data_IF_640247891885
#
_entry.id   IF_640247891885
#
_cell.length_a   1.000
_cell.length_b   1.000
_cell.length_c   1.000
_cell.angle_alpha   90.00
_cell.angle_beta   90.00
_cell.angle_gamma   90.00
#
_symmetry.space_group_name_H-M   'P 1'
#
loop_
_entity.id
_entity.type
_entity.pdbx_description
1 polymer ?
#
# COMPACT_ATOMS: atom_id res chain seq x y z
N UNK A 1 -8.02 7.37 -6.02
CA UNK A 1 -7.04 5.94 -7.45
C UNK A 1 -6.36 6.87 -8.07
N UNK A 2 -6.05 8.29 -8.25
CA UNK A 2 -4.98 8.33 -9.06
C UNK A 2 -3.73 8.32 -8.80
N UNK A 3 -3.56 9.14 -7.28
CA UNK A 3 -2.00 8.95 -6.80
C UNK A 3 -1.51 7.70 -6.59
N UNK A 4 -1.83 6.13 -6.47
CA UNK A 4 -1.54 4.84 -6.38
C UNK A 4 -0.43 4.40 -8.09
N UNK A 5 -1.23 4.53 -8.79
CA UNK A 5 -1.10 4.33 -9.99
C UNK A 5 0.66 5.42 -10.11
N UNK A 6 0.07 6.01 -10.29
CA UNK A 6 1.27 7.39 -10.46
C UNK A 6 2.43 7.23 -9.45
N UNK A 7 2.67 6.53 -8.84
CA UNK A 7 3.98 5.89 -7.68
C UNK A 7 4.38 4.67 -8.28
N UNK A 8 3.55 3.87 -9.55
CA UNK A 8 3.72 2.81 -9.95
C UNK A 8 4.96 2.99 -11.32
N UNK A 9 4.15 4.18 -11.95
CA UNK A 9 4.60 4.77 -13.45
C UNK A 9 5.89 5.67 -13.27
N UNK A 10 6.18 6.09 -12.04
CA UNK A 10 7.03 6.87 -11.72
C UNK A 10 8.56 6.95 -12.22
N UNK A 11 8.86 5.35 -12.85
CA UNK A 11 10.32 5.09 -13.56
C UNK A 11 10.18 6.02 -14.62
N UNK A 12 8.89 6.35 -15.67
CA UNK A 12 8.83 7.41 -16.66
C UNK A 12 8.38 8.76 -16.34
N UNK A 13 9.08 9.56 -16.24
CA UNK A 13 8.67 10.94 -16.68
C UNK A 13 8.45 11.11 -17.58
N UNK A 14 6.91 11.70 -18.26
CA UNK A 14 7.17 11.68 -19.81
C UNK A 14 6.27 12.99 -19.92
N UNK A 15 7.10 14.12 -20.44
CA UNK A 15 6.91 15.56 -20.62
C UNK A 15 6.69 16.10 -22.03
N UNK A 16 7.24 14.89 -22.52
CA UNK A 16 6.93 15.05 -24.19
C UNK A 16 5.74 14.67 -24.73
N UNK A 17 4.75 15.30 -24.94
CA UNK A 17 3.35 14.83 -25.58
C UNK A 17 3.50 13.90 -26.81
N UNK A 18 4.74 13.81 -27.54
CA UNK A 18 4.97 12.92 -28.83
C UNK A 18 5.04 11.30 -27.77
N UNK A 19 6.08 11.48 -26.91
CA UNK A 19 6.27 10.29 -26.26
C UNK A 19 4.89 9.71 -25.02
N UNK A 20 4.17 10.98 -24.86
CA UNK A 20 3.18 10.84 -23.90
C UNK A 20 1.93 10.15 -24.76
N UNK A 21 1.66 10.18 -25.92
CA UNK A 21 0.87 9.68 -26.43
C UNK A 21 1.19 8.40 -27.00
N UNK A 22 2.45 8.12 -27.23
CA UNK A 22 3.35 6.77 -27.63
C UNK A 22 3.00 5.75 -26.61
N UNK A 23 2.78 6.07 -25.55
CA UNK A 23 2.94 5.11 -24.10
C UNK A 23 1.28 5.02 -24.06
N UNK A 24 0.69 5.86 -24.46
CA UNK A 24 -0.95 5.86 -23.77
C UNK A 24 -1.49 4.43 -25.00
N UNK A 25 -0.99 5.14 -26.54
CA UNK A 25 -0.93 3.98 -27.32
C UNK A 25 -0.69 2.36 -26.92
N UNK A 26 0.47 2.69 -26.56
CA UNK A 26 1.09 0.87 -25.76
C UNK A 26 0.10 0.34 -24.43
N UNK A 27 0.13 1.27 -23.96
CA UNK A 27 -0.76 0.97 -22.51
C UNK A 27 -2.41 0.29 -23.10
N UNK A 28 -2.79 1.41 -23.92
CA UNK A 28 -4.25 0.79 -24.59
C UNK A 28 -4.45 -0.94 -25.10
N UNK A 29 -3.40 -1.18 -26.15
CA UNK A 29 -2.97 -1.89 -26.97
C UNK A 29 -2.33 -3.50 -25.91
N UNK A 30 -1.93 -3.26 -24.70
CA UNK A 30 -1.23 -4.12 -24.08
C UNK A 30 -2.06 -4.43 -22.93
N UNK A 31 -2.76 -3.20 -22.29
CA UNK A 31 -3.26 -3.53 -20.93
C UNK A 31 -4.66 -3.64 -20.74
N UNK A 32 -5.93 -4.12 -20.78
CA UNK A 32 -6.94 -3.79 -19.85
C UNK A 32 -6.22 -3.05 -18.61
N UNK A 33 -6.25 -1.55 -18.30
CA UNK A 33 -6.71 -0.87 -17.61
C UNK A 33 -7.39 -0.41 -16.70
N UNK A 34 -8.15 -1.09 -15.73
CA UNK A 34 -9.33 -0.70 -15.11
C UNK A 34 -9.49 -0.41 -14.11
N UNK A 35 -10.58 0.87 -13.96
CA UNK A 35 -9.99 0.96 -12.36
C UNK A 35 -9.98 0.16 -11.46
N UNK A 36 -10.67 -0.74 -11.72
CA UNK A 36 -11.33 -1.88 -10.82
C UNK A 36 -10.00 -2.92 -10.81
N UNK A 37 -9.15 -3.10 -11.89
CA UNK A 37 -8.43 -4.05 -11.64
C UNK A 37 -6.55 -3.40 -10.50
N UNK A 38 -6.73 -2.25 -11.14
CA UNK A 38 -5.88 -1.33 -10.42
C UNK A 38 -5.89 -1.11 -8.78
N UNK A 39 -7.16 -1.35 -8.36
CA UNK A 39 -7.64 -0.95 -6.49
C UNK A 39 -7.92 -1.82 -6.77
N UNK A 40 -7.85 -2.74 -6.96
CA UNK A 40 -7.71 -4.76 -6.39
C UNK A 40 -6.04 -4.58 -6.21
N UNK A 41 -5.33 -4.78 -7.28
CA UNK A 41 -4.05 -4.39 -6.59
C UNK A 41 -3.61 -3.55 -5.88
N UNK A 42 -3.97 -2.53 -5.31
CA UNK A 42 -3.87 -2.02 -4.13
C UNK A 42 -4.27 -2.47 -3.03
N UNK A 43 -5.56 -3.00 -3.04
CA UNK A 43 -6.23 -3.69 -2.40
C UNK A 43 -5.14 -5.10 -1.87
N UNK A 44 -5.40 -5.25 -2.51
CA UNK A 44 -4.33 -7.12 -2.38
C UNK A 44 -2.95 -6.63 -2.08
N UNK A 45 -2.07 -6.06 -2.23
CA UNK A 45 -1.04 -5.50 -1.85
C UNK A 45 -1.01 -4.59 -0.54
N UNK A 46 -2.33 -3.92 0.24
CA UNK A 46 -2.49 -3.67 1.01
C UNK A 46 -2.60 -4.93 2.33
N UNK A 47 -3.68 -5.72 2.05
CA UNK A 47 -3.88 -6.85 2.95
C UNK A 47 -2.94 -8.16 2.87
N UNK A 48 -1.97 -8.10 1.89
CA UNK A 48 -0.61 -9.04 1.80
C UNK A 48 0.50 -8.40 3.11
N UNK A 49 0.51 -6.63 2.63
CA UNK A 49 1.29 -6.08 4.03
C UNK A 49 0.96 -6.01 5.25
N UNK A 50 -0.19 -6.12 5.85
CA UNK A 50 -0.91 -5.86 7.13
C UNK A 50 -0.86 -7.52 7.77
N UNK A 51 -0.96 -8.95 6.51
CA UNK A 51 -0.12 -10.39 6.92
C UNK A 51 0.85 -10.17 7.04
N UNK A 52 1.87 -9.96 6.18
CA UNK A 52 3.18 -10.25 6.32
C UNK A 52 3.92 -9.01 8.05
N UNK A 53 3.20 -8.28 8.55
CA UNK A 53 3.05 -7.49 9.92
C UNK A 53 2.96 -8.48 10.76
N UNK A 54 1.47 -8.69 10.67
CA UNK A 54 0.66 -9.79 11.73
C UNK A 54 2.02 -10.78 12.01
N UNK A 55 2.07 -11.63 10.97
CA UNK A 55 2.86 -12.60 11.17
C UNK A 55 4.13 -12.70 11.14
N UNK A 56 4.91 -11.24 11.18
CA UNK A 56 6.26 -10.90 11.64
C UNK A 56 6.31 -10.25 12.97
N UNK A 57 5.46 -10.01 13.69
CA UNK A 57 4.74 -9.35 15.10
C UNK A 57 4.50 -10.89 15.82
N UNK A 58 3.74 -11.70 15.81
CA UNK A 58 3.54 -12.90 15.91
C UNK A 58 4.80 -13.93 16.08
N UNK A 59 4.41 -15.13 15.43
CA UNK A 59 5.52 -16.29 15.00
C UNK A 59 5.02 -16.87 13.44
N UNK A 60 5.87 -16.69 12.67
CA UNK A 60 5.82 -17.13 11.06
C UNK A 60 5.45 -18.70 11.25
N UNK A 61 4.04 -19.13 10.37
CA UNK A 61 3.91 -20.69 10.27
C UNK A 61 4.34 -21.12 8.82
N UNK A 62 4.53 -22.51 9.09
CA UNK A 62 5.21 -22.82 7.49
C UNK A 62 4.55 -23.16 6.46
N UNK A 63 3.37 -22.56 6.93
CA UNK A 63 2.47 -22.01 5.85
C UNK A 63 2.29 -21.16 5.00
N UNK A 64 3.28 -20.25 5.38
CA UNK A 64 3.15 -18.38 5.02
C UNK A 64 4.48 -19.13 3.50
N UNK A 65 4.24 -17.74 3.02
CA UNK A 65 5.24 -17.87 1.99
C UNK A 65 6.59 -17.86 1.85
N UNK A 66 7.16 -18.26 1.17
CA UNK A 66 8.95 -17.41 1.44
C UNK A 66 9.16 -15.74 1.83
N UNK A 67 8.26 -15.51 0.59
CA UNK A 67 8.49 -13.51 1.04
C UNK A 67 8.12 -13.42 2.38
N UNK A 68 7.24 -13.77 2.57
CA UNK A 68 6.46 -13.70 3.80
C UNK A 68 7.27 -14.03 5.23
N UNK A 69 7.85 -15.16 5.39
CA UNK A 69 8.67 -15.88 6.28
C UNK A 69 9.86 -14.74 6.45
N UNK A 70 11.05 -14.54 5.22
CA UNK A 70 12.07 -13.72 5.11
C UNK A 70 11.42 -12.40 5.64
N UNK A 71 10.20 -11.64 5.38
CA UNK A 71 10.42 -10.02 5.51
C UNK A 71 9.58 -10.46 7.50
N UNK A 72 9.27 -11.33 7.97
CA UNK A 72 8.66 -12.27 9.42
C UNK A 72 10.13 -12.21 10.11
N UNK A 73 10.82 -12.17 9.85
CA UNK A 73 12.06 -13.04 10.45
C UNK A 73 13.06 -11.32 10.22
N UNK A 74 12.79 -10.07 9.50
CA UNK A 74 13.67 -8.93 9.56
C UNK A 74 12.54 -7.45 10.46
N UNK A 75 11.07 -7.98 10.32
CA UNK A 75 10.72 -7.22 11.13
C UNK A 75 10.79 -6.57 12.47
N UNK A 76 11.40 -7.76 13.54
CA UNK A 76 11.61 -7.07 14.49
C UNK A 76 13.23 -6.71 14.85
N UNK A 77 13.77 -6.76 14.20
CA UNK A 77 14.92 -6.51 14.05
C UNK A 77 15.27 -5.11 13.50
N UNK A 78 14.39 -4.80 12.62
CA UNK A 78 15.03 -3.69 11.33
C UNK A 78 13.57 -2.88 11.17
N UNK A 79 12.43 -3.06 12.05
CA UNK A 79 11.01 -1.86 12.35
C UNK A 79 11.11 -1.97 13.76
N UNK A 80 10.70 -2.80 14.18
CA UNK A 80 10.17 -2.88 15.84
C UNK A 80 11.17 -2.19 16.75
N UNK A 81 12.47 -1.69 16.79
CA UNK A 81 13.23 -1.67 17.85
C UNK A 81 12.74 -0.24 18.13
N UNK A 82 13.05 0.74 17.21
CA UNK A 82 12.41 2.14 17.34
C UNK A 82 11.17 2.25 18.44
N UNK A 83 10.05 1.14 17.82
CA UNK A 83 9.44 1.20 19.26
C UNK A 83 9.48 0.15 20.21
N UNK A 84 10.69 -0.63 20.36
CA UNK A 84 10.68 -1.29 21.44
C UNK A 84 11.05 -0.66 22.73
N UNK A 85 10.14 -0.79 23.20
CA UNK A 85 10.14 -0.35 24.97
C UNK A 85 10.06 -1.41 26.11
N UNK A 86 10.06 -1.13 26.92
CA UNK A 86 9.22 -1.90 28.13
C UNK A 86 8.13 -2.98 28.13
N UNK A 87 7.15 -2.53 26.94
CA UNK A 87 6.33 -2.76 26.35
C UNK A 87 5.84 -3.54 25.71
N UNK A 88 7.22 -3.97 24.60
CA UNK A 88 7.15 -4.34 23.24
C UNK A 88 6.49 -5.81 23.13
N UNK A 89 5.83 -6.88 23.75
CA UNK A 89 4.87 -7.76 23.58
C UNK A 89 3.72 -6.93 23.61
N UNK A 90 3.02 -5.55 24.81
CA UNK A 90 1.62 -5.20 24.25
C UNK A 90 1.47 -4.52 23.05
N UNK A 91 2.48 -3.60 22.71
CA UNK A 91 2.39 -3.07 21.21
C UNK A 91 2.33 -4.18 20.08
N UNK A 92 2.98 -5.05 20.26
CA UNK A 92 3.08 -6.32 19.35
C UNK A 92 1.35 -7.00 19.09
N UNK A 93 0.82 -7.07 20.19
CA UNK A 93 -0.69 -7.76 20.40
C UNK A 93 -1.77 -6.49 20.32
N UNK A 94 -1.49 -5.89 20.40
CA UNK A 94 -2.14 -4.33 19.99
C UNK A 94 -2.21 -4.18 18.33
N UNK A 95 -1.10 -4.45 17.75
CA UNK A 95 -0.72 -3.97 16.81
C UNK A 95 -1.33 -5.02 15.69
N UNK A 96 -1.17 -6.30 15.79
CA UNK A 96 -1.72 -7.76 15.50
C UNK A 96 -2.90 -6.80 15.09
N UNK A 97 -3.92 -7.29 16.38
CA UNK A 97 -4.99 -7.03 16.56
C UNK A 97 -5.87 -5.52 16.14
N UNK A 98 -5.15 -4.63 15.95
CA UNK A 98 -5.32 -3.15 14.58
C UNK A 98 -5.29 -3.83 13.51
N UNK A 99 -4.55 -4.55 13.05
CA UNK A 99 -3.94 -4.72 11.60
C UNK A 99 -5.14 -6.04 11.12
N UNK A 100 -5.42 -7.06 11.94
CA UNK A 100 -6.64 -7.99 11.63
C UNK A 100 -8.20 -7.04 11.54
N UNK A 101 -7.74 -5.98 12.64
CA UNK A 101 -9.29 -5.34 12.23
C UNK A 101 -9.71 -4.26 11.37
N UNK A 102 -8.09 -4.13 10.54
CA UNK A 102 -7.80 -3.13 9.47
C UNK A 102 -7.74 -3.82 7.96
N UNK A 103 -7.91 -4.90 8.03
CA UNK A 103 -8.13 -6.13 6.73
C UNK A 103 -9.17 -5.82 6.72
N UNK A 104 -10.52 -6.37 7.25
CA UNK A 104 -12.01 -6.49 6.93
C UNK A 104 -12.28 -4.81 5.95
N UNK A 105 -11.85 -4.19 6.15
CA UNK A 105 -12.27 -2.79 5.43
C UNK A 105 -11.52 -2.92 3.73
N UNK A 106 -12.53 -2.46 2.71
CA UNK A 106 -12.12 -2.38 1.26
C UNK A 106 -11.78 -0.85 1.23
N UNK A 107 -10.77 -0.22 1.38
CA UNK A 107 -10.05 0.54 1.16
C UNK A 107 -9.63 1.13 -0.53
N UNK A 108 -9.36 0.17 -0.84
CA UNK A 108 -9.37 0.86 -2.17
C UNK A 108 -10.24 0.26 -3.07
N UNK A 109 -11.11 1.14 -4.36
CA UNK A 109 -12.50 0.13 -5.15
C UNK A 109 -12.56 1.06 -6.10
N UNK A 110 -12.48 0.71 -7.15
CA UNK A 110 -12.52 1.13 -8.76
C UNK A 110 -13.60 1.02 -9.39
N UNK A 111 -14.25 1.52 -10.43
CA UNK A 111 -14.96 1.01 -11.88
C UNK A 111 -14.76 0.16 -12.56
N UNK A 112 -15.29 -0.86 -13.37
CA UNK A 112 -14.92 -1.49 -14.10
C UNK A 112 -14.50 -1.29 -15.23
N UNK A 113 -15.31 0.22 -15.58
CA UNK A 113 -15.03 0.75 -16.56
C UNK A 113 -13.23 0.92 -16.79
N UNK A 114 -12.94 0.59 -18.43
CA UNK A 114 -11.59 1.21 -18.78
C UNK A 114 -11.32 2.93 -18.45
N UNK A 115 -10.05 3.07 -17.87
CA UNK A 115 -9.49 4.43 -17.70
C UNK A 115 -9.65 5.18 -18.83
N UNK A 116 -10.38 6.31 -19.49
CA UNK A 116 -10.19 7.35 -20.39
C UNK A 116 -8.60 7.81 -20.72
N UNK A 117 -8.66 8.23 -21.68
CA UNK A 117 -7.54 8.86 -22.03
C UNK A 117 -7.03 9.88 -20.99
N UNK A 118 -7.80 10.78 -20.62
CA UNK A 118 -7.46 11.87 -19.64
C UNK A 118 -7.09 11.07 -18.55
N UNK A 119 -7.89 10.20 -17.90
CA UNK A 119 -7.51 10.07 -17.08
C UNK A 119 -5.70 9.21 -17.05
N UNK A 120 -5.67 8.23 -18.13
CA UNK A 120 -3.92 7.98 -18.43
C UNK A 120 -2.81 8.89 -18.39
N UNK A 121 -3.39 9.95 -19.47
CA UNK A 121 -2.44 11.34 -19.42
C UNK A 121 -2.21 11.18 -17.80
N UNK A 122 -3.09 11.70 -17.17
CA UNK A 122 -3.13 11.92 -15.85
C UNK A 122 -2.49 10.87 -14.74
N UNK A 123 -2.04 9.70 -15.33
CA UNK A 123 -2.00 8.87 -13.98
C UNK A 123 0.02 8.84 -14.39
N UNK A 124 0.27 9.31 -15.71
CA UNK A 124 1.89 8.98 -16.25
C UNK A 124 2.50 10.42 -15.87
N UNK A 125 1.30 11.60 -15.83
CA UNK A 125 2.04 13.14 -15.44
C UNK A 125 1.65 13.66 -14.03
N UNK A 126 0.91 12.78 -13.12
CA UNK A 126 1.31 13.14 -11.85
C UNK A 126 2.55 13.25 -11.09
N UNK A 127 2.53 14.26 -10.20
CA UNK A 127 3.77 14.81 -9.58
C UNK A 127 4.26 14.20 -8.29
N UNK A 128 2.60 14.25 -7.57
CA UNK A 128 2.63 14.02 -6.33
C UNK A 128 2.68 12.72 -6.20
N UNK A 129 3.85 12.08 -5.95
CA UNK A 129 3.71 10.71 -5.31
C UNK A 129 4.14 10.76 -4.18
N UNK A 130 2.58 10.18 -2.98
CA UNK A 130 2.61 9.68 -2.15
C UNK A 130 3.36 8.47 -2.23
N UNK A 131 4.31 7.72 -0.67
CA UNK A 131 4.65 6.64 -0.62
C UNK A 131 3.68 5.41 -0.88
N UNK A 132 3.46 3.81 -1.12
CA UNK A 132 2.25 3.36 -0.89
C UNK A 132 1.59 3.48 0.52
N UNK A 133 2.87 3.65 1.33
CA UNK A 133 2.19 3.81 3.06
C UNK A 133 1.62 4.98 3.15
N UNK A 134 2.06 6.07 2.96
CA UNK A 134 0.64 7.37 2.89
C UNK A 134 0.02 7.23 2.05
N UNK A 135 0.15 6.65 1.15
CA UNK A 135 -1.70 6.46 0.34
C UNK A 135 -2.52 5.65 0.97
N UNK A 136 -2.45 4.57 1.84
CA UNK A 136 -2.92 3.66 2.77
C UNK A 136 -3.16 4.48 3.54
N UNK A 137 -2.64 5.24 4.40
CA UNK A 137 -3.12 5.65 5.73
C UNK A 137 -3.92 7.06 5.12
N UNK A 138 -3.72 7.91 3.96
CA UNK A 138 -4.60 8.69 3.52
C UNK A 138 -5.99 7.68 3.46
N UNK A 139 -6.33 6.58 2.74
CA UNK A 139 -7.30 5.65 2.84
C UNK A 139 -8.46 5.55 3.77
N UNK A 140 -6.96 4.75 4.53
CA UNK A 140 -7.45 4.82 6.18
C UNK A 140 -8.04 5.80 7.17
N UNK A 141 -7.70 6.90 6.81
CA UNK A 141 -8.28 8.05 7.48
C UNK A 141 -10.03 8.12 6.38
N UNK A 142 -9.91 8.19 5.79
CA UNK A 142 -10.97 8.74 5.06
C UNK A 142 -11.98 7.75 5.04
N UNK A 143 -11.76 6.47 5.68
CA UNK A 143 -12.86 5.70 5.76
C UNK A 143 -13.39 5.61 7.34
N UNK A 144 -14.39 5.74 7.60
CA UNK A 144 -15.29 6.16 8.79
C UNK A 144 -14.93 5.26 9.87
N UNK A 145 -15.49 3.59 9.73
CA UNK A 145 -14.95 2.42 10.09
C UNK A 145 -13.87 2.04 10.68
N UNK A 146 -12.89 2.88 10.54
CA UNK A 146 -11.18 2.31 10.70
C UNK A 146 -10.46 3.39 11.83
N UNK A 147 -11.45 4.71 11.57
CA UNK A 147 -10.99 5.91 12.76
C UNK A 147 -10.42 4.89 14.51
N UNK A 148 -11.44 4.07 14.87
CA UNK A 148 -11.25 3.88 16.07
C UNK A 148 -9.46 3.43 16.59
N UNK A 149 -9.21 2.59 14.85
CA UNK A 149 -7.83 1.92 14.86
C UNK A 149 -7.02 2.95 14.74
N UNK A 150 -7.08 3.84 14.19
CA UNK A 150 -6.36 5.17 13.46
C UNK A 150 -5.89 5.98 14.71
N UNK A 151 -6.90 6.47 15.71
CA UNK A 151 -6.13 7.16 17.28
C UNK A 151 -4.89 7.31 17.51
N UNK A 152 -4.33 6.09 17.35
CA UNK A 152 -3.27 5.93 18.12
C UNK A 152 -2.09 6.28 17.31
N UNK A 153 -0.80 7.31 17.39
CA UNK A 153 -0.30 8.11 16.32
C UNK A 153 1.03 7.03 16.43
N UNK A 154 1.19 5.59 17.61
CA UNK A 154 2.28 4.85 17.46
C UNK A 154 2.33 3.83 16.57
N UNK A 155 0.72 3.01 16.03
CA UNK A 155 0.97 2.72 14.92
C UNK A 155 0.71 3.36 13.56
N UNK A 156 0.74 4.53 13.30
CA UNK A 156 1.02 5.34 12.00
C UNK A 156 2.38 5.48 12.05
N UNK A 157 2.84 5.75 12.81
CA UNK A 157 4.23 6.10 13.41
C UNK A 157 5.08 4.65 12.86
N UNK A 158 4.33 3.54 12.90
CA UNK A 158 4.92 2.49 12.79
C UNK A 158 4.67 1.78 11.19
N UNK A 159 3.57 2.34 10.66
CA UNK A 159 3.73 2.29 9.44
C UNK A 159 4.52 3.15 8.63
N UNK A 160 4.60 4.04 9.00
CA UNK A 160 5.35 5.12 8.15
C UNK A 160 6.87 4.73 8.56
N UNK A 161 7.34 3.98 9.41
CA UNK A 161 8.74 4.29 10.07
C UNK A 161 9.66 2.78 8.35
N UNK A 162 10.17 3.83 7.71
CA UNK A 162 11.06 2.90 6.30
C UNK A 162 9.61 2.25 5.20
N UNK A 163 8.51 3.01 5.55
CA UNK A 163 7.88 2.49 4.46
C UNK A 163 7.08 1.20 4.46
N UNK A 164 6.95 0.82 5.50
CA UNK A 164 6.34 -0.51 6.08
C UNK A 164 5.06 -0.99 5.32
N UNK A 165 4.55 -0.34 4.55
CA UNK A 165 3.66 -0.89 3.80
C UNK A 165 3.95 -0.82 2.19
N UNK A 166 4.94 -0.07 1.85
CA UNK A 166 5.90 -0.18 0.57
C UNK A 166 6.29 1.39 0.11
N UNK A 167 7.14 0.99 -0.87
CA UNK A 167 7.62 2.54 -1.36
C UNK A 167 6.92 2.81 -2.91
N UNK A 168 6.90 3.82 -3.57
CA UNK A 168 6.92 3.25 -4.79
C UNK A 168 8.09 3.93 -5.41
N UNK A 169 8.71 2.98 -6.07
CA UNK A 169 9.94 2.64 -6.65
C UNK A 169 9.84 3.53 -8.06
#
# INVERSE_FOLDING_TARGET
MQKGLSALLKVIKMTDPAIISKTITTLEEHFTLSSYEIAGAYQKSYESALKAIIVGLDKPSFFDSKVTEEFAQQIVSNYLQPFAGAALSQFCAETIAKCQALMKYKLFQGDQSKLTEAELVSLITDTDSLSITELVIEQLRRHQGTRPYLNDDRLLAFFRYDDLLGTAI
#
